data_IF_457188646917
#
_entry.id   IF_457188646917
#
_cell.length_a   1.000
_cell.length_b   1.000
_cell.length_c   1.000
_cell.angle_alpha   90.00
_cell.angle_beta   90.00
_cell.angle_gamma   90.00
#
_symmetry.space_group_name_H-M   'P 1'
#
loop_
_entity.id
_entity.type
_entity.pdbx_description
1 polymer ?
#
# COMPACT_ATOMS: atom_id res chain seq x y z
N UNK A 1 14.08 18.35 -11.04
CA UNK A 1 14.41 18.27 -9.64
C UNK A 1 15.17 17.00 -9.14
N UNK A 2 14.39 15.36 -9.07
CA UNK A 2 15.40 14.53 -8.90
C UNK A 2 16.31 14.45 -9.31
N UNK A 3 16.70 14.55 -10.35
CA UNK A 3 17.71 14.42 -11.42
C UNK A 3 18.98 15.00 -10.95
N UNK A 4 18.78 16.59 -11.22
CA UNK A 4 19.36 16.94 -10.46
C UNK A 4 19.68 17.34 -8.82
N UNK A 5 19.18 16.55 -8.63
CA UNK A 5 19.76 16.51 -6.97
C UNK A 5 20.00 15.26 -6.33
N UNK A 6 20.57 14.60 -7.54
CA UNK A 6 20.82 13.17 -7.43
C UNK A 6 19.90 12.21 -6.52
N UNK A 7 18.80 12.34 -6.80
CA UNK A 7 17.63 12.17 -5.75
C UNK A 7 17.13 12.21 -4.03
N UNK A 8 18.33 13.53 -3.99
CA UNK A 8 18.90 13.95 -2.97
C UNK A 8 17.36 14.78 -1.70
N UNK A 9 16.68 15.22 -3.19
CA UNK A 9 15.12 15.80 -2.69
C UNK A 9 14.11 14.85 -2.29
N UNK A 10 14.40 13.73 -2.78
CA UNK A 10 12.99 12.27 -2.47
C UNK A 10 13.36 12.47 -1.01
N UNK A 11 14.51 12.14 -0.28
CA UNK A 11 15.04 12.22 0.92
C UNK A 11 14.79 12.89 1.79
N UNK A 12 14.86 14.00 1.59
CA UNK A 12 14.80 15.33 2.50
C UNK A 12 12.93 15.63 2.68
N UNK A 13 12.19 15.41 1.03
CA UNK A 13 10.74 15.26 1.24
C UNK A 13 10.33 14.22 2.25
N UNK A 14 10.62 13.24 2.43
CA UNK A 14 10.76 11.85 3.90
C UNK A 14 10.92 12.64 4.94
N UNK A 15 11.96 13.00 5.28
CA UNK A 15 12.41 13.62 6.26
C UNK A 15 11.72 14.69 6.64
N UNK A 16 11.07 15.80 5.99
CA UNK A 16 10.21 16.70 6.39
C UNK A 16 8.58 16.07 6.54
N UNK A 17 8.38 15.32 5.81
CA UNK A 17 7.40 14.23 6.70
C UNK A 17 7.33 14.00 8.20
N UNK A 18 8.48 13.75 7.82
CA UNK A 18 8.73 12.85 9.68
C UNK A 18 8.04 14.34 10.61
N UNK A 19 9.28 15.30 9.91
CA UNK A 19 9.25 16.58 11.25
C UNK A 19 7.82 17.07 11.09
N UNK A 20 7.26 17.21 10.34
CA UNK A 20 6.00 17.83 10.52
C UNK A 20 4.78 16.95 10.30
N UNK A 21 4.58 15.62 9.99
CA UNK A 21 3.50 14.51 10.38
C UNK A 21 2.70 14.40 9.32
N UNK A 22 2.33 15.19 8.13
CA UNK A 22 1.89 15.43 6.67
C UNK A 22 2.93 15.38 5.74
N UNK A 23 2.57 14.87 5.03
CA UNK A 23 2.83 14.74 3.44
C UNK A 23 1.53 14.47 2.80
N UNK A 24 1.46 15.70 1.77
CA UNK A 24 0.99 15.47 0.33
C UNK A 24 1.47 15.15 -0.50
N UNK A 25 1.42 14.64 -1.68
CA UNK A 25 2.43 14.11 -2.73
C UNK A 25 1.76 13.73 -3.99
N UNK A 26 2.21 14.29 -4.80
CA UNK A 26 1.68 14.37 -5.96
C UNK A 26 2.19 12.84 -6.59
N UNK A 27 1.47 12.52 -7.91
CA UNK A 27 2.46 11.06 -8.85
C UNK A 27 3.59 10.82 -9.40
N UNK A 28 4.18 10.51 -9.29
CA UNK A 28 5.66 10.99 -10.25
C UNK A 28 5.95 9.57 -10.73
N UNK A 29 6.74 9.93 -12.22
CA UNK A 29 7.79 8.84 -13.10
C UNK A 29 8.48 8.07 -12.04
N UNK A 30 8.35 6.76 -12.33
CA UNK A 30 9.40 5.53 -11.70
C UNK A 30 10.36 5.73 -13.44
N UNK A 31 11.60 5.91 -13.67
CA UNK A 31 12.39 5.79 -14.85
C UNK A 31 12.44 4.63 -14.86
N UNK A 32 11.97 4.41 -15.97
CA UNK A 32 12.49 3.05 -17.13
C UNK A 32 13.63 3.34 -17.98
N UNK A 33 14.60 2.43 -18.78
CA UNK A 33 15.03 2.48 -20.34
C UNK A 33 14.57 4.18 -21.12
N UNK A 34 12.88 4.01 -21.43
CA UNK A 34 12.80 4.99 -21.73
C UNK A 34 12.45 6.57 -21.61
N UNK A 35 12.70 6.50 -20.71
CA UNK A 35 12.25 7.36 -19.63
C UNK A 35 13.75 7.98 -19.41
N UNK A 36 14.71 6.84 -19.29
CA UNK A 36 16.19 7.67 -19.09
C UNK A 36 16.51 8.48 -20.49
N UNK A 37 16.07 8.12 -21.66
CA UNK A 37 16.42 8.55 -22.73
C UNK A 37 15.58 9.97 -22.91
N UNK A 38 14.47 9.89 -22.75
CA UNK A 38 13.23 10.78 -22.71
C UNK A 38 13.59 12.50 -22.04
N UNK A 39 14.21 11.79 -20.49
CA UNK A 39 14.79 12.79 -19.55
C UNK A 39 16.06 13.10 -19.80
N UNK A 40 16.69 12.62 -20.49
CA UNK A 40 17.99 12.32 -20.47
C UNK A 40 18.96 12.36 -18.87
N UNK A 41 18.17 11.77 -18.21
CA UNK A 41 18.63 11.21 -16.79
C UNK A 41 20.13 11.05 -16.70
N UNK A 42 20.95 10.83 -15.69
CA UNK A 42 22.03 11.19 -14.93
C UNK A 42 22.08 9.10 -14.96
N UNK A 43 20.92 8.73 -14.53
CA UNK A 43 20.62 7.05 -14.35
C UNK A 43 19.29 6.98 -14.17
N UNK A 44 18.64 5.90 -14.25
CA UNK A 44 17.66 5.10 -13.82
C UNK A 44 17.33 5.26 -12.30
N UNK A 45 16.91 5.91 -11.93
CA UNK A 45 16.68 6.70 -10.21
C UNK A 45 15.66 6.25 -9.58
N UNK A 46 15.58 5.44 -8.18
CA UNK A 46 14.59 4.49 -7.58
C UNK A 46 13.34 5.08 -7.43
N UNK A 47 12.57 4.80 -7.44
CA UNK A 47 10.74 4.70 -7.02
C UNK A 47 10.84 6.03 -5.76
N UNK A 48 10.11 7.14 -6.03
CA UNK A 48 9.92 7.99 -5.01
C UNK A 48 9.55 7.65 -3.76
N UNK A 49 8.79 6.42 -4.08
CA UNK A 49 7.45 6.20 -3.32
C UNK A 49 8.27 5.09 -2.65
N UNK A 50 8.84 4.26 -2.71
CA UNK A 50 9.48 3.72 -2.09
C UNK A 50 10.47 3.94 -1.54
N UNK A 51 11.64 5.25 -2.23
CA UNK A 51 12.19 5.41 -1.01
C UNK A 51 11.40 6.54 -0.28
N UNK A 52 10.55 7.16 -0.07
CA UNK A 52 10.01 7.22 1.53
C UNK A 52 9.51 6.75 2.05
N UNK A 53 8.31 5.61 1.98
CA UNK A 53 8.12 4.52 2.29
C UNK A 53 8.99 3.38 3.18
N UNK A 54 10.09 3.69 2.97
CA UNK A 54 11.68 3.18 3.28
C UNK A 54 11.74 3.95 4.34
N UNK A 55 12.09 5.49 4.20
CA UNK A 55 12.16 6.59 5.43
C UNK A 55 11.18 6.67 5.97
N UNK A 56 10.10 6.29 6.23
CA UNK A 56 8.94 7.01 6.88
C UNK A 56 8.43 5.58 7.66
N UNK A 57 8.41 4.26 6.93
CA UNK A 57 7.79 2.61 7.59
C UNK A 57 6.49 2.96 7.66
N UNK A 58 5.07 2.09 7.70
CA UNK A 58 4.16 1.90 7.88
C UNK A 58 3.24 1.27 6.81
N UNK A 59 1.90 1.67 6.79
CA UNK A 59 1.34 0.75 5.62
C UNK A 59 0.24 1.74 5.29
N UNK A 60 0.29 1.04 3.57
CA UNK A 60 -0.65 1.88 2.80
C UNK A 60 -1.97 1.95 2.60
N UNK A 61 -3.00 2.55 3.02
CA UNK A 61 -4.20 2.17 3.31
C UNK A 61 -5.01 2.76 1.81
N UNK A 62 -5.54 1.95 1.17
CA UNK A 62 -6.39 2.37 0.14
C UNK A 62 -7.71 1.99 0.35
N UNK A 63 -8.72 3.07 -0.03
CA UNK A 63 -9.87 3.29 0.23
C UNK A 63 -10.80 4.06 -0.75
N UNK A 64 -11.99 2.87 -1.26
CA UNK A 64 -12.61 3.35 -2.52
C UNK A 64 -13.64 5.03 -2.39
N UNK A 65 -14.08 5.52 -3.45
CA UNK A 65 -14.74 6.77 -3.17
C UNK A 65 -15.98 6.41 -3.63
N UNK A 66 -17.31 6.29 -3.38
CA UNK A 66 -18.16 5.47 -3.65
C UNK A 66 -19.12 6.50 -4.05
N UNK A 67 -19.56 6.67 -5.58
CA UNK A 67 -20.46 7.27 -6.46
C UNK A 67 -21.54 6.78 -6.19
N UNK A 68 -22.90 6.75 -6.36
CA UNK A 68 -24.67 5.96 -6.30
C UNK A 68 -24.80 5.97 -7.57
N UNK A 69 -24.37 7.10 -8.35
CA UNK A 69 -24.53 6.59 -9.81
C UNK A 69 -23.47 6.32 -10.93
N UNK A 70 -22.49 5.81 -10.23
CA UNK A 70 -21.48 4.51 -11.05
C UNK A 70 -21.66 3.40 -9.90
N UNK A 71 -21.90 2.26 -11.33
CA UNK A 71 -21.55 0.85 -11.17
C UNK A 71 -21.09 0.62 -10.74
N UNK A 72 -21.33 -0.91 -9.68
CA UNK A 72 -19.81 -1.76 -9.14
C UNK A 72 -19.24 -2.96 -9.75
N UNK A 73 -18.39 -3.25 -10.15
CA UNK A 73 -18.62 -4.84 -11.11
C UNK A 73 -19.01 -5.85 -10.24
N UNK A 74 -18.25 -5.59 -8.50
CA UNK A 74 -18.98 -6.55 -8.11
C UNK A 74 -20.38 -6.32 -6.92
N UNK A 75 -21.74 -6.50 -7.83
CA UNK A 75 -22.92 -5.83 -7.08
C UNK A 75 -23.31 -5.61 -5.50
N UNK A 76 -22.94 -6.56 -5.22
CA UNK A 76 -22.85 -7.09 -3.28
C UNK A 76 -22.07 -5.59 -2.61
N UNK A 77 -20.91 -5.01 -3.12
CA UNK A 77 -20.23 -4.26 -2.59
C UNK A 77 -20.72 -2.50 -1.85
N UNK A 78 -21.64 -3.14 -0.96
CA UNK A 78 -22.40 -1.87 -0.69
C UNK A 78 -21.33 -0.62 -0.10
N UNK A 79 -21.04 -1.51 1.11
CA UNK A 79 -19.92 -0.15 1.59
C UNK A 79 -18.37 -0.32 1.37
N UNK A 80 -17.43 0.29 1.66
CA UNK A 80 -16.29 0.49 0.93
C UNK A 80 -15.20 -0.79 1.63
N UNK A 81 -14.27 -1.38 0.77
CA UNK A 81 -13.17 -2.59 1.71
C UNK A 81 -11.82 -1.52 1.87
N UNK A 82 -11.20 -1.68 2.80
CA UNK A 82 -9.83 -0.83 2.53
C UNK A 82 -9.13 -1.85 2.73
N UNK A 83 -8.03 -1.80 1.21
CA UNK A 83 -6.94 -2.45 1.64
C UNK A 83 -5.57 -2.09 2.12
N UNK A 84 -5.40 -2.53 3.51
CA UNK A 84 -3.96 -1.90 4.04
C UNK A 84 -2.69 -2.75 3.89
N UNK A 85 -1.75 -2.44 2.61
CA UNK A 85 -0.90 -2.60 2.08
C UNK A 85 0.58 -2.90 3.03
N UNK A 86 1.49 -3.94 3.84
CA UNK A 86 2.42 -4.13 3.65
C UNK A 86 3.40 -3.60 3.12
N UNK A 87 3.57 -2.07 2.89
CA UNK A 87 4.72 -2.02 1.66
C UNK A 87 6.40 -1.85 2.39
N UNK A 88 6.64 -2.96 2.44
CA UNK A 88 7.86 -3.54 3.12
C UNK A 88 8.43 -5.03 2.66
N UNK A 89 9.53 -5.28 2.66
CA UNK A 89 10.17 -6.89 2.24
C UNK A 89 9.30 -7.43 0.90
N UNK A 90 9.27 -8.20 1.00
CA UNK A 90 9.00 -9.90 0.01
C UNK A 90 9.65 -9.56 -1.00
N UNK A 91 8.53 -9.71 -2.06
CA UNK A 91 8.66 -9.51 -3.49
C UNK A 91 9.62 -8.49 -4.03
N UNK A 92 9.20 -7.20 -3.51
CA UNK A 92 9.62 -5.85 -3.79
C UNK A 92 11.26 -5.70 -3.32
N UNK A 93 11.59 -6.79 -2.75
CA UNK A 93 13.09 -6.66 -2.33
C UNK A 93 13.86 -8.05 -2.48
N UNK A 94 13.49 -8.72 -3.54
CA UNK A 94 13.87 -9.76 -3.43
C UNK A 94 15.22 -9.71 -4.33
N UNK A 95 16.18 -10.91 -4.09
CA UNK A 95 17.30 -11.07 -5.28
C UNK A 95 16.51 -12.20 -6.33
N UNK A 96 16.75 -11.97 -7.50
CA UNK A 96 16.42 -13.34 -8.17
C UNK A 96 17.45 -13.17 -9.38
N UNK A 97 17.72 -14.38 -10.14
CA UNK A 97 18.53 -14.61 -11.19
C UNK A 97 18.09 -16.18 -12.02
N UNK A 98 18.58 -16.12 -13.23
CA UNK A 98 18.82 -17.42 -13.85
C UNK A 98 19.33 -18.12 -13.44
N UNK A 99 19.02 -19.56 -13.72
CA UNK A 99 20.22 -20.65 -13.49
C UNK A 99 20.92 -20.66 -14.68
N UNK A 100 21.84 -21.21 -14.89
CA UNK A 100 21.74 -21.62 -16.20
C UNK A 100 22.22 -22.64 -16.76
N UNK A 101 22.16 -23.48 -16.16
CA UNK A 101 21.93 -25.20 -16.48
C UNK A 101 21.98 -26.46 -14.54
N UNK A 102 22.28 -26.88 -14.89
CA UNK A 102 22.23 -28.00 -13.77
C UNK A 102 22.78 -27.44 -12.58
N UNK A 103 22.71 -27.63 -11.41
CA UNK A 103 23.14 -26.96 -10.12
C UNK A 103 22.26 -26.83 -8.84
N UNK A 104 23.26 -26.55 -8.09
CA UNK A 104 22.50 -26.50 -6.92
C UNK A 104 22.30 -25.07 -6.14
N UNK A 105 21.02 -24.36 -6.02
CA UNK A 105 20.73 -23.14 -5.41
C UNK A 105 20.60 -23.32 -3.73
N UNK A 106 20.99 -22.91 -3.01
CA UNK A 106 21.21 -22.87 -1.43
C UNK A 106 20.68 -21.71 -0.95
N UNK A 107 20.22 -21.59 0.31
CA UNK A 107 19.85 -20.33 1.03
C UNK A 107 20.93 -20.80 2.57
N UNK A 108 21.74 -19.22 2.53
CA UNK A 108 22.40 -20.03 3.82
C UNK A 108 22.48 -18.30 4.63
N UNK A 109 22.30 -18.64 5.99
CA UNK A 109 22.37 -17.44 7.10
C UNK A 109 23.51 -17.58 7.85
N UNK A 110 24.02 -16.46 8.10
CA UNK A 110 25.16 -16.30 8.59
C UNK A 110 25.30 -15.76 9.39
N UNK A 111 24.76 -15.69 11.26
CA UNK A 111 24.78 -15.11 12.06
C UNK A 111 26.23 -14.11 12.52
N UNK A 112 25.83 -12.63 12.76
CA UNK A 112 26.84 -11.83 13.23
C UNK A 112 27.71 -12.11 14.80
N UNK A 113 26.75 -13.23 15.42
CA UNK A 113 27.90 -13.35 16.62
C UNK A 113 28.74 -14.36 16.33
N UNK A 114 28.66 -14.87 15.42
CA UNK A 114 29.94 -16.22 14.99
C UNK A 114 29.07 -17.58 15.06
N UNK A 115 28.10 -17.51 15.49
CA UNK A 115 27.26 -18.89 15.63
C UNK A 115 27.36 -19.80 14.67
N UNK A 116 26.96 -20.87 14.53
CA UNK A 116 26.53 -22.01 13.44
C UNK A 116 25.87 -21.15 12.27
N UNK A 117 26.62 -20.82 11.14
CA UNK A 117 26.23 -20.83 9.54
C UNK A 117 24.75 -21.91 9.29
N UNK A 118 23.86 -21.44 9.09
CA UNK A 118 22.39 -22.05 8.32
C UNK A 118 22.42 -22.22 6.95
N UNK A 119 22.58 -23.58 6.20
CA UNK A 119 22.33 -23.49 5.19
C UNK A 119 21.27 -24.54 4.63
N UNK A 120 20.66 -24.03 3.88
CA UNK A 120 19.38 -24.72 3.09
C UNK A 120 19.54 -25.16 1.76
N UNK A 121 19.27 -25.99 1.44
CA UNK A 121 19.01 -26.24 0.05
C UNK A 121 17.56 -26.00 -0.45
N UNK A 122 17.25 -25.55 -1.36
CA UNK A 122 16.35 -24.79 -1.97
C UNK A 122 16.01 -25.75 -2.99
N UNK A 123 16.51 -26.09 -3.93
CA UNK A 123 16.31 -27.17 -4.99
C UNK A 123 17.49 -27.21 -5.94
N UNK A 124 17.62 -28.84 -6.24
CA UNK A 124 19.01 -29.23 -7.46
C UNK A 124 18.37 -29.28 -8.53
N UNK A 125 18.80 -28.32 -9.47
CA UNK A 125 18.47 -28.57 -10.98
C UNK A 125 19.09 -29.67 -11.77
N UNK A 126 18.32 -30.18 -11.89
CA UNK A 126 19.11 -31.81 -12.62
C UNK A 126 19.36 -31.96 -14.02
N UNK A 127 18.39 -31.16 -14.53
CA UNK A 127 18.39 -31.64 -16.60
C UNK A 127 18.48 -30.31 -16.92
N UNK A 128 18.10 -29.05 -16.85
CA UNK A 128 18.83 -27.89 -17.16
C UNK A 128 18.17 -26.95 -16.37
N UNK A 129 18.45 -25.18 -16.78
CA UNK A 129 18.46 -24.14 -16.31
C UNK A 129 16.99 -23.87 -15.54
N UNK A 130 16.96 -22.82 -15.21
CA UNK A 130 15.93 -22.41 -14.10
C UNK A 130 15.89 -20.78 -13.84
N UNK A 131 15.01 -20.77 -12.84
CA UNK A 131 15.00 -19.43 -12.29
C UNK A 131 15.29 -19.72 -10.70
N UNK A 132 15.41 -18.95 -9.74
CA UNK A 132 15.54 -18.90 -8.14
C UNK A 132 15.61 -17.34 -7.71
N UNK A 133 14.77 -17.23 -6.79
CA UNK A 133 14.68 -16.08 -5.81
C UNK A 133 14.79 -16.38 -4.46
N UNK A 134 15.70 -15.24 -3.78
CA UNK A 134 15.50 -15.10 -2.11
C UNK A 134 14.48 -13.90 -1.87
N UNK A 135 13.69 -13.72 -1.00
CA UNK A 135 13.32 -12.69 -0.07
C UNK A 135 13.25 -12.55 1.42
N UNK A 136 13.27 -11.72 1.88
CA UNK A 136 13.11 -11.46 3.00
C UNK A 136 11.77 -10.18 3.81
N UNK A 137 11.83 -10.42 5.57
CA UNK A 137 10.87 -9.40 5.75
C UNK A 137 11.50 -9.50 7.22
N UNK A 138 11.24 -8.25 8.09
CA UNK A 138 11.83 -8.01 9.39
C UNK A 138 10.64 -8.55 10.42
N UNK A 139 10.46 -8.85 11.83
CA UNK A 139 9.75 -8.76 12.66
C UNK A 139 9.40 -7.39 13.35
N UNK A 140 10.20 -6.57 13.04
CA UNK A 140 9.93 -5.15 13.41
C UNK A 140 8.54 -4.32 12.48
N UNK A 141 8.81 -4.61 10.96
CA UNK A 141 8.06 -4.11 10.17
C UNK A 141 6.65 -4.69 10.09
N UNK A 142 7.16 -6.07 10.35
CA UNK A 142 5.39 -6.67 10.86
C UNK A 142 4.58 -6.11 11.57
N UNK A 143 5.52 -5.66 12.82
CA UNK A 143 4.67 -5.52 13.75
C UNK A 143 4.34 -3.91 13.85
N UNK A 144 5.21 -3.08 13.15
CA UNK A 144 4.61 -1.52 13.03
C UNK A 144 3.44 -2.04 12.11
N UNK A 145 3.47 -2.75 10.49
CA UNK A 145 2.24 -3.26 9.96
C UNK A 145 0.87 -3.28 10.51
N UNK A 146 1.08 -4.47 11.67
CA UNK A 146 -0.15 -4.90 12.67
C UNK A 146 -0.39 -3.57 13.17
N UNK A 147 0.11 -3.26 13.94
CA UNK A 147 -0.24 -1.68 14.91
C UNK A 147 -0.84 -0.51 13.94
N UNK A 148 -0.71 -0.38 12.82
CA UNK A 148 -0.91 0.46 11.28
C UNK A 148 -2.54 0.24 11.49
N UNK A 149 -2.46 -1.92 11.20
CA UNK A 149 -3.76 -2.21 10.45
C UNK A 149 -4.75 -2.12 11.46
N UNK A 150 -4.09 -2.17 13.23
CA UNK A 150 -5.22 -2.05 14.46
C UNK A 150 -6.11 -0.56 14.11
N UNK A 151 -4.83 0.08 14.18
CA UNK A 151 -5.28 1.72 15.24
C UNK A 151 -6.46 2.34 13.61
N UNK A 152 -5.84 1.73 12.50
CA UNK A 152 -6.75 2.11 11.27
C UNK A 152 -8.61 1.37 11.76
N UNK A 153 -8.58 0.34 11.65
CA UNK A 153 -9.91 -0.54 12.09
C UNK A 153 -10.31 -0.05 13.54
N UNK A 154 -9.84 0.34 14.37
CA UNK A 154 -10.20 1.09 15.54
C UNK A 154 -10.84 2.56 15.32
N UNK A 155 -10.09 3.19 14.15
CA UNK A 155 -10.08 4.59 13.69
C UNK A 155 -12.05 4.73 12.97
N UNK A 156 -11.74 3.22 12.13
CA UNK A 156 -13.02 3.21 11.71
C UNK A 156 -14.15 2.37 11.72
N UNK A 157 -13.58 1.99 13.18
CA UNK A 157 -14.70 1.01 13.91
C UNK A 157 -15.62 -0.12 13.21
N UNK A 158 -14.59 -0.78 12.35
CA UNK A 158 -14.48 -1.79 11.10
C UNK A 158 -13.59 -2.97 11.51
N UNK A 159 -14.50 -4.21 11.45
CA UNK A 159 -13.40 -5.51 11.71
C UNK A 159 -12.09 -5.53 10.95
N UNK A 160 -11.06 -6.58 11.14
CA UNK A 160 -9.68 -6.60 10.26
C UNK A 160 -9.51 -7.57 9.78
N UNK A 161 -9.09 -8.04 8.45
CA UNK A 161 -9.06 -9.42 8.26
C UNK A 161 -7.14 -9.28 7.52
N UNK A 162 -6.49 -9.86 8.41
CA UNK A 162 -5.10 -10.82 7.78
C UNK A 162 -5.27 -11.55 6.96
N UNK A 163 -4.82 -11.48 5.52
CA UNK A 163 -4.45 -13.05 5.00
C UNK A 163 -3.06 -13.05 4.63
N UNK A 164 -3.03 -14.67 4.77
CA UNK A 164 -1.86 -15.17 4.33
C UNK A 164 -1.60 -16.53 3.60
N UNK A 165 -0.92 -16.95 3.60
CA UNK A 165 -0.96 -18.53 2.99
C UNK A 165 0.03 -19.90 3.58
N UNK A 166 0.18 -19.07 4.79
CA UNK A 166 0.77 -20.07 6.04
C UNK A 166 1.12 -21.35 6.19
N UNK A 167 -0.41 -22.00 5.49
CA UNK A 167 -0.49 -23.48 5.65
C UNK A 167 0.70 -24.16 4.39
N UNK A 168 1.17 -23.41 3.47
CA UNK A 168 2.61 -23.70 2.51
C UNK A 168 3.57 -22.81 3.43
N UNK A 169 3.47 -21.57 2.92
CA UNK A 169 4.71 -21.05 3.68
C UNK A 169 4.77 -20.91 5.55
N UNK A 170 4.78 -22.01 5.82
CA UNK A 170 4.97 -22.44 7.56
C UNK A 170 5.74 -21.37 8.29
N UNK A 171 6.88 -21.02 7.88
CA UNK A 171 7.44 -20.41 8.88
C UNK A 171 7.72 -19.01 8.07
N UNK A 172 7.53 -18.43 6.70
CA UNK A 172 7.73 -17.36 6.46
C UNK A 172 6.18 -16.29 6.90
N UNK A 173 4.67 -17.14 6.36
CA UNK A 173 3.56 -16.38 6.43
C UNK A 173 3.03 -16.72 7.89
N UNK A 174 3.68 -18.12 8.54
CA UNK A 174 3.23 -18.34 9.94
C UNK A 174 4.06 -16.70 10.92
N UNK A 175 4.44 -16.47 10.56
CA UNK A 175 5.25 -15.36 11.51
C UNK A 175 4.59 -14.35 11.09
N UNK A 176 4.15 -13.83 10.27
CA UNK A 176 3.01 -12.66 9.98
C UNK A 176 2.07 -12.96 10.90
N UNK A 177 1.04 -14.11 10.88
CA UNK A 177 0.07 -14.53 11.33
C UNK A 177 0.29 -14.44 13.06
N UNK A 178 1.56 -15.05 13.62
CA UNK A 178 1.82 -15.07 15.26
C UNK A 178 2.21 -13.73 15.66
N UNK A 179 3.08 -12.43 15.02
CA UNK A 179 3.14 -11.40 15.56
C UNK A 179 1.63 -10.47 15.33
N UNK A 180 1.01 -10.51 14.53
CA UNK A 180 -0.47 -9.94 14.50
C UNK A 180 -1.02 -10.09 15.61
N UNK A 181 -1.15 -11.55 15.74
CA UNK A 181 -2.26 -12.39 16.83
C UNK A 181 -1.17 -12.05 18.49
N UNK A 182 -0.08 -12.28 18.67
CA UNK A 182 0.37 -11.85 19.80
C UNK A 182 0.77 -10.07 20.04
N UNK A 183 -0.07 -9.18 19.03
CA UNK A 183 0.01 -7.95 19.30
C UNK A 183 -1.64 -7.53 19.51
N UNK A 184 -2.64 -8.35 18.84
CA UNK A 184 -3.92 -8.34 18.67
C UNK A 184 -4.42 -8.81 20.64
N UNK A 185 -3.83 -9.82 21.38
CA UNK A 185 -4.19 -9.94 22.21
C UNK A 185 -3.83 -9.41 23.58
N UNK A 186 -2.26 -9.28 23.07
CA UNK A 186 -1.89 -8.16 24.26
C UNK A 186 -2.43 -6.47 24.41
N UNK A 187 -2.81 -6.03 23.36
CA UNK A 187 -2.76 -4.76 23.27
C UNK A 187 -4.35 -4.22 22.76
N UNK A 188 -5.03 -4.94 21.93
CA UNK A 188 -6.31 -4.24 20.79
C UNK A 188 -7.32 -5.31 21.27
N UNK A 189 -6.99 -6.17 21.57
CA UNK A 189 -8.74 -6.92 21.86
C UNK A 189 -9.04 -6.28 22.77
N UNK A 190 -9.29 -6.02 23.74
CA UNK A 190 -10.63 -5.15 24.65
C UNK A 190 -10.62 -3.74 24.06
N UNK A 191 -10.19 -3.02 22.78
CA UNK A 191 -10.44 -1.89 22.29
C UNK A 191 -11.83 -2.53 21.26
N UNK A 192 -10.94 -3.60 20.58
CA UNK A 192 -11.97 -4.03 19.84
C UNK A 192 -13.56 -4.57 20.31
N UNK A 193 -13.14 -5.57 21.51
CA UNK A 193 -14.39 -5.86 21.81
C UNK A 193 -15.49 -4.91 22.49
N UNK A 194 -15.12 -3.13 23.10
CA UNK A 194 -15.86 -2.13 23.06
C UNK A 194 -16.37 -1.70 22.05
N UNK A 195 -15.66 -1.63 21.01
CA UNK A 195 -16.11 -1.28 19.20
C UNK A 195 -17.36 -2.27 18.90
N UNK A 196 -17.42 -3.54 19.01
CA UNK A 196 -17.88 -5.04 19.11
C UNK A 196 -17.35 -4.89 17.08
N UNK A 197 -16.41 -4.75 17.12
CA UNK A 197 -15.54 -5.25 16.04
C UNK A 197 -14.72 -6.38 16.40
N UNK A 198 -13.87 -7.03 15.92
CA UNK A 198 -13.15 -8.31 15.33
C UNK A 198 -11.96 -8.26 14.95
N UNK A 199 -10.65 -8.87 15.12
CA UNK A 199 -9.45 -9.62 14.04
C UNK A 199 -9.84 -10.92 13.64
N UNK A 200 -9.61 -11.30 12.14
CA UNK A 200 -9.16 -12.69 12.36
C UNK A 200 -8.45 -13.07 10.85
N UNK A 201 -7.33 -13.74 11.20
CA UNK A 201 -6.46 -14.30 9.90
C UNK A 201 -7.31 -15.62 9.60
N UNK A 202 -7.18 -14.85 8.10
CA UNK A 202 -7.38 -16.05 6.78
C UNK A 202 -6.24 -16.50 5.76
N UNK A 203 -6.74 -17.52 5.46
CA UNK A 203 -5.97 -17.89 4.07
C UNK A 203 -6.41 -17.09 2.84
N UNK A 204 -5.36 -16.51 2.13
CA UNK A 204 -5.67 -15.73 0.99
C UNK A 204 -6.93 -15.80 0.13
N UNK A 205 -6.48 -17.45 -0.30
CA UNK A 205 -7.64 -18.06 -1.07
C UNK A 205 -9.18 -18.27 -0.64
N UNK A 206 -9.50 -18.04 0.99
CA UNK A 206 -10.76 -18.17 1.60
C UNK A 206 -11.39 -16.46 1.55
N UNK A 207 -9.58 -15.59 2.21
CA UNK A 207 -10.17 -14.26 1.75
C UNK A 207 -10.49 -13.88 0.65
N UNK A 208 -10.33 -14.05 -0.02
CA UNK A 208 -10.50 -13.37 -1.34
C UNK A 208 -11.89 -14.00 -2.21
N UNK A 209 -12.58 -14.85 -1.77
CA UNK A 209 -13.84 -15.31 -1.96
C UNK A 209 -15.04 -15.09 -0.87
N UNK A 210 -14.44 -14.50 0.13
CA UNK A 210 -15.07 -14.20 1.38
C UNK A 210 -14.99 -12.55 1.25
N UNK A 211 -14.23 -12.05 0.87
CA UNK A 211 -14.48 -10.40 -0.09
C UNK A 211 -15.22 -10.32 -1.17
N UNK A 212 -15.47 -11.29 -1.65
CA UNK A 212 -16.28 -10.99 -3.15
C UNK A 212 -18.26 -11.36 -2.95
N UNK A 213 -17.79 -11.79 -1.60
CA UNK A 213 -19.69 -12.26 -1.15
C UNK A 213 -19.89 -11.74 -0.13
N UNK A 214 -19.22 -10.60 0.51
CA UNK A 214 -19.43 -9.57 1.22
C UNK A 214 -20.14 -8.60 0.65
N UNK A 215 -20.51 -7.52 1.67
CA UNK A 215 -21.12 -6.32 1.51
C UNK A 215 -20.25 -4.89 1.50
N UNK A 216 -18.63 -5.50 1.96
CA UNK A 216 -17.72 -4.58 2.39
C UNK A 216 -17.66 -4.09 3.89
N UNK A 217 -17.02 -3.03 4.12
CA UNK A 217 -17.22 -2.17 5.60
C UNK A 217 -16.08 -3.08 6.44
N UNK A 218 -15.08 -3.54 5.63
CA UNK A 218 -14.08 -4.01 6.69
C UNK A 218 -12.83 -3.72 6.36
N UNK A 219 -11.43 -3.94 6.65
CA UNK A 219 -10.11 -3.76 6.78
C UNK A 219 -9.33 -5.06 6.06
N UNK A 220 -8.65 -5.13 5.40
CA UNK A 220 -7.74 -6.17 4.73
C UNK A 220 -6.56 -5.47 4.59
N UNK A 221 -6.08 -6.48 6.04
CA UNK A 221 -4.37 -6.44 5.70
C UNK A 221 -3.61 -6.94 4.69
N UNK A 222 -3.39 -6.98 3.70
CA UNK A 222 -2.17 -7.69 2.85
C UNK A 222 -0.95 -7.43 3.34
N UNK A 223 0.08 -9.20 2.72
CA UNK A 223 1.33 -8.81 2.74
C UNK A 223 1.70 -7.77 0.92
N UNK A 224 2.51 -7.46 1.15
CA UNK A 224 3.35 -6.68 -0.10
C UNK A 224 2.44 -6.79 -1.43
N UNK A 225 2.68 -7.93 -1.81
CA UNK A 225 2.37 -8.95 -2.93
C UNK A 225 0.43 -8.73 -3.10
N UNK A 226 0.26 -8.91 -2.04
CA UNK A 226 -1.59 -9.21 -2.11
C UNK A 226 -1.96 -8.35 -2.32
N UNK A 227 -1.26 -7.06 -1.31
CA UNK A 227 -2.42 -5.36 -1.33
C UNK A 227 -1.68 -5.09 -2.91
N UNK A 228 -1.08 -5.11 -3.22
CA UNK A 228 -0.90 -4.58 -4.71
C UNK A 228 -1.78 -5.11 -5.19
N UNK A 229 -2.06 -6.28 -5.77
CA UNK A 229 -2.93 -6.87 -6.86
C UNK A 229 -4.23 -6.47 -6.30
N UNK A 230 -4.49 -7.06 -4.83
CA UNK A 230 -6.28 -6.89 -4.38
C UNK A 230 -6.45 -5.34 -4.54
N UNK A 231 -5.94 -3.80 -3.88
CA UNK A 231 -6.01 -2.95 -4.19
C UNK A 231 -6.34 -2.43 -5.67
N UNK A 232 -5.52 -2.76 -6.59
CA UNK A 232 -6.22 -2.37 -7.70
C UNK A 232 -7.71 -3.08 -8.23
N UNK A 233 -7.98 -4.45 -7.78
CA UNK A 233 -9.19 -5.72 -8.10
C UNK A 233 -10.37 -4.45 -6.87
N UNK A 234 -10.05 -4.30 -5.77
CA UNK A 234 -10.72 -3.38 -5.42
C UNK A 234 -10.93 -2.29 -5.89
N UNK A 235 -10.57 -1.61 -6.66
CA UNK A 235 -10.33 -0.35 -7.59
C UNK A 235 -11.04 -0.09 -8.08
N UNK A 236 -11.16 -1.02 -8.89
CA UNK A 236 -11.96 -1.40 -10.15
C UNK A 236 -12.94 -2.13 -10.09
N UNK A 237 -13.52 -3.00 -9.09
CA UNK A 237 -14.99 -3.00 -8.13
C UNK A 237 -15.65 -2.23 -7.91
N UNK A 238 -15.31 -1.15 -7.91
CA UNK A 238 -15.91 0.32 -7.08
C UNK A 238 -15.87 1.02 -8.79
N UNK A 239 -15.62 0.99 -9.78
CA UNK A 239 -15.85 1.59 -10.98
C UNK A 239 -14.52 2.03 -11.69
N UNK A 240 -13.49 2.67 -10.83
CA UNK A 240 -12.11 2.93 -11.63
C UNK A 240 -10.90 2.80 -10.75
N UNK A 241 -9.72 3.31 -11.02
CA UNK A 241 -8.61 3.56 -10.34
C UNK A 241 -8.44 4.85 -9.97
N UNK A 242 -9.50 5.63 -10.61
CA UNK A 242 -9.59 7.25 -10.06
C UNK A 242 -10.14 7.62 -9.04
N UNK A 243 -11.08 6.60 -8.70
CA UNK A 243 -11.98 6.44 -7.63
C UNK A 243 -11.28 5.84 -6.30
N UNK A 244 -10.23 5.96 -5.81
CA UNK A 244 -9.58 5.54 -4.92
C UNK A 244 -8.57 6.32 -4.18
N UNK A 245 -8.48 6.47 -2.95
CA UNK A 245 -8.07 7.11 -1.92
C UNK A 245 -6.36 6.11 -1.81
N UNK A 246 -5.08 6.57 -1.53
CA UNK A 246 -3.98 5.71 -0.96
C UNK A 246 -3.44 6.88 0.45
N UNK A 247 -3.66 6.52 1.67
CA UNK A 247 -2.49 7.23 2.98
C UNK A 247 -1.94 6.23 3.29
N UNK A 248 -0.55 6.43 2.77
CA UNK A 248 0.68 5.71 4.23
C UNK A 248 0.06 6.18 5.73
N UNK A 249 0.26 5.11 6.31
CA UNK A 249 -0.16 5.75 7.69
C UNK A 249 1.00 4.99 8.41
N UNK A 250 1.70 5.71 9.04
CA UNK A 250 3.19 5.49 10.57
C UNK A 250 2.57 4.57 11.37
N UNK A 251 3.44 4.26 11.75
CA UNK A 251 2.89 3.18 13.14
C UNK A 251 3.04 3.54 14.42
N UNK A 252 3.71 5.26 14.47
CA UNK A 252 3.67 6.57 15.24
C UNK A 252 2.25 6.68 15.76
N UNK A 253 0.70 6.19 14.78
CA UNK A 253 -0.12 6.95 15.04
C UNK A 253 -0.39 8.23 15.00
N UNK A 254 0.85 8.95 14.36
CA UNK A 254 0.25 10.21 14.00
C UNK A 254 1.08 11.19 12.78
N UNK A 255 2.08 10.20 11.90
CA UNK A 255 2.66 10.32 11.15
C UNK A 255 2.06 9.94 9.53
N UNK A 256 1.06 10.63 8.77
CA UNK A 256 0.75 10.49 7.37
C UNK A 256 1.38 11.03 6.15
N UNK A 257 1.22 10.33 4.81
CA UNK A 257 1.61 11.01 3.36
C UNK A 257 0.64 10.13 2.82
N UNK A 258 -0.56 11.09 2.25
CA UNK A 258 -1.48 11.01 1.32
C UNK A 258 -0.79 10.97 -0.18
N UNK A 259 -1.56 9.92 -0.57
CA UNK A 259 -1.20 10.73 -2.31
C UNK A 259 -2.50 10.07 -3.28
N UNK A 260 -2.39 9.92 -4.66
CA UNK A 260 -3.67 8.90 -5.59
C UNK A 260 -2.80 7.95 -5.52
N UNK A 261 -3.50 7.01 -5.86
CA UNK A 261 -3.44 5.48 -6.00
C UNK A 261 -2.98 5.20 -7.23
N UNK A 262 -3.06 6.24 -8.28
CA UNK A 262 -2.63 6.17 -10.00
C UNK A 262 -1.26 6.44 -10.09
N UNK A 263 -0.86 6.47 -11.07
CA UNK A 263 0.16 7.13 -11.97
C UNK A 263 0.44 8.44 -12.57
N UNK A 264 1.00 8.97 -13.42
CA UNK A 264 1.28 10.01 -13.54
C UNK A 264 0.41 10.50 -14.68
N UNK A 265 -0.39 9.32 -15.07
CA UNK A 265 -1.54 9.02 -16.48
C UNK A 265 -0.56 9.53 -17.69
N UNK A 266 0.53 8.69 -18.00
CA UNK A 266 1.37 9.48 -19.02
C UNK A 266 0.83 9.49 -20.76
N UNK A 267 -0.40 8.38 -21.10
CA UNK A 267 -0.82 8.79 -22.31
C UNK A 267 -1.72 10.14 -22.55
N UNK A 268 -2.28 10.71 -21.64
CA UNK A 268 -3.16 11.82 -21.82
C UNK A 268 -2.45 12.96 -21.38
N UNK A 269 -1.17 12.84 -20.85
CA UNK A 269 0.06 14.27 -21.37
C UNK A 269 0.41 14.43 -22.33
N UNK A 270 0.69 12.86 -23.14
CA UNK A 270 1.12 13.06 -24.68
C UNK A 270 0.35 13.71 -25.34
N UNK A 271 -1.17 13.10 -24.65
CA UNK A 271 -2.28 14.05 -25.91
C UNK A 271 -2.27 15.64 -25.58
N UNK A 272 -2.38 15.64 -24.38
CA UNK A 272 -1.84 17.43 -23.96
C UNK A 272 -0.65 18.05 -24.71
N UNK A 273 0.59 17.38 -24.90
CA UNK A 273 1.61 17.81 -25.37
C UNK A 273 1.48 18.25 -26.70
N UNK A 274 0.09 17.31 -27.47
CA UNK A 274 -0.09 17.63 -28.82
C UNK A 274 -1.16 18.56 -29.02
N UNK A 275 -1.71 19.09 -27.60
CA UNK A 275 -2.81 20.22 -27.94
C UNK A 275 -4.24 19.65 -27.86
N UNK A 276 -3.97 18.01 -27.81
CA UNK A 276 -5.62 17.85 -27.57
C UNK A 276 -6.30 17.47 -26.43
N UNK A 277 -7.29 17.61 -26.72
CA UNK A 277 -8.39 17.13 -25.35
C UNK A 277 -7.75 16.27 -24.39
N UNK A 278 -7.89 16.16 -23.18
CA UNK A 278 -7.81 15.40 -22.45
C UNK A 278 -9.14 15.31 -21.70
N UNK A 279 -9.70 14.05 -21.06
CA UNK A 279 -10.53 13.98 -19.86
C UNK A 279 -9.92 12.81 -18.70
N UNK A 280 -9.17 13.54 -18.15
CA UNK A 280 -7.85 12.82 -17.06
C UNK A 280 -8.63 13.31 -15.40
N UNK A 281 -9.58 12.08 -14.96
CA UNK A 281 -10.35 12.66 -13.95
C UNK A 281 -9.17 12.93 -12.37
N UNK A 282 -9.45 13.91 -11.35
CA UNK A 282 -9.02 14.30 -10.61
C UNK A 282 -8.93 14.29 -9.15
N UNK A 283 -9.95 13.07 -9.22
CA UNK A 283 -10.88 13.19 -7.87
C UNK A 283 -9.96 12.47 -6.72
N UNK A 284 -8.82 11.73 -7.08
CA UNK A 284 -8.08 10.88 -6.19
C UNK A 284 -6.38 11.95 -6.05
N UNK A 285 -6.25 12.89 -6.70
CA UNK A 285 -5.73 13.93 -6.56
C UNK A 285 -6.07 14.95 -5.47
N UNK A 286 -7.37 15.28 -5.56
CA UNK A 286 -7.92 15.95 -4.74
C UNK A 286 -8.10 15.51 -3.29
N UNK A 287 -8.17 14.53 -3.74
CA UNK A 287 -8.28 13.92 -2.53
C UNK A 287 -7.19 13.15 -1.21
N UNK A 288 -6.61 13.32 -2.27
CA UNK A 288 -5.15 13.53 -1.83
C UNK A 288 -4.16 14.98 -0.69
N UNK A 289 -5.26 15.68 -1.34
CA UNK A 289 -5.00 16.96 -0.04
C UNK A 289 -5.98 16.91 1.19
N UNK A 290 -7.09 16.53 0.31
CA UNK A 290 -8.23 16.42 1.55
C UNK A 290 -7.62 15.72 2.81
N UNK A 291 -7.37 14.63 2.63
CA UNK A 291 -6.91 13.42 3.82
C UNK A 291 -5.63 14.01 4.20
N UNK A 292 -5.00 14.73 4.05
CA UNK A 292 -3.61 15.67 4.89
C UNK A 292 -4.14 16.41 5.31
N UNK A 293 -5.09 17.25 4.65
CA UNK A 293 -5.87 18.78 5.40
C UNK A 293 -6.71 17.92 6.25
N UNK A 294 -7.37 16.83 6.48
CA UNK A 294 -8.06 17.07 7.31
C UNK A 294 -7.28 15.80 8.75
N UNK A 295 -6.30 15.20 8.65
CA UNK A 295 -5.42 14.51 9.21
C UNK A 295 -5.03 15.62 10.02
N UNK A 296 -3.99 16.63 9.74
CA UNK A 296 -3.40 18.23 9.87
C UNK A 296 -4.47 18.99 10.76
N UNK A 297 -6.09 18.81 10.34
CA UNK A 297 -6.84 19.62 11.23
C UNK A 297 -6.95 19.07 12.33
N UNK A 298 -7.27 17.50 12.55
CA UNK A 298 -7.24 16.57 13.95
C UNK A 298 -6.11 17.01 14.36
N UNK A 299 -4.67 16.66 14.09
CA UNK A 299 -3.67 16.94 14.66
C UNK A 299 -3.43 18.43 15.41
N UNK A 300 -3.42 19.55 15.06
CA UNK A 300 -3.69 20.57 15.65
C UNK A 300 -5.26 21.46 15.59
N UNK A 301 -6.14 20.24 16.06
CA UNK A 301 -7.27 20.82 16.71
C UNK A 301 -8.20 21.95 15.76
N UNK A 302 -7.70 22.14 14.77
CA UNK A 302 -8.44 23.19 13.62
C UNK A 302 -9.92 22.36 12.99
N UNK A 303 -10.96 22.73 13.78
CA UNK A 303 -12.18 22.23 13.26
C UNK A 303 -12.56 23.02 11.79
N UNK A 304 -12.47 24.17 11.51
CA UNK A 304 -12.69 24.77 10.53
C UNK A 304 -12.13 24.10 9.33
N UNK A 305 -10.56 23.68 9.28
CA UNK A 305 -10.29 22.54 8.15
C UNK A 305 -10.42 21.67 8.57
N UNK A 306 -10.89 20.90 8.76
CA UNK A 306 -11.55 19.36 8.64
C UNK A 306 -13.02 19.78 8.32
N UNK A 307 -14.01 20.98 8.26
CA UNK A 307 -14.65 21.03 7.58
C UNK A 307 -14.84 21.02 6.33
N UNK A 308 -13.86 21.54 6.02
CA UNK A 308 -13.33 22.32 4.45
C UNK A 308 -12.88 20.76 3.88
N UNK A 309 -11.95 20.19 4.27
CA UNK A 309 -11.72 19.30 3.21
C UNK A 309 -13.01 18.14 3.18
N UNK A 310 -13.44 17.83 4.49
CA UNK A 310 -14.69 17.36 4.37
C UNK A 310 -15.90 17.67 3.33
N UNK A 311 -16.01 18.74 3.37
CA UNK A 311 -16.63 19.82 2.28
C UNK A 311 -16.51 19.31 0.59
N UNK A 312 -14.87 19.41 0.64
CA UNK A 312 -14.32 19.74 -0.72
C UNK A 312 -14.64 17.91 -1.09
N UNK A 313 -15.08 17.32 -0.61
CA UNK A 313 -14.68 15.06 -0.66
C UNK A 313 -16.42 15.09 -1.43
N UNK A 314 -17.10 16.31 -0.38
CA UNK A 314 -18.76 15.61 -0.65
C UNK A 314 -18.90 16.88 -2.12
N UNK A 315 -18.55 17.90 -2.14
CA UNK A 315 -18.69 18.80 -3.46
C UNK A 315 -17.94 17.65 -4.66
N UNK A 316 -16.74 16.79 -4.46
CA UNK A 316 -16.48 16.02 -5.68
C UNK A 316 -17.64 14.61 -6.41
N UNK A 317 -18.17 14.18 -4.94
CA UNK A 317 -19.21 12.72 -5.07
C UNK A 317 -20.08 13.15 -5.73
N UNK A 318 -20.42 14.72 -5.14
CA UNK A 318 -22.30 15.35 -5.70
C UNK A 318 -22.28 15.55 -6.86
N UNK A 319 -20.40 16.36 -7.54
CA UNK A 319 -20.24 17.00 -8.80
C UNK A 319 -20.59 15.45 -9.92
N UNK A 320 -19.99 14.38 -9.17
CA UNK A 320 -20.45 13.16 -10.39
C UNK A 320 -21.82 12.76 -10.25
N UNK A 321 -22.41 12.98 -8.95
CA UNK A 321 -23.61 12.10 -8.95
C UNK A 321 -24.86 12.86 -9.52
N UNK A 322 -24.47 14.76 -9.69
CA UNK A 322 -24.99 14.94 -10.49
C UNK A 322 -24.73 14.95 -12.04
N UNK A 323 -23.86 14.31 -12.68
CA UNK A 323 -23.72 13.74 -13.90
C UNK A 323 -22.73 14.30 -14.64
N UNK A 324 -22.08 14.85 -13.98
CA UNK A 324 -20.55 15.67 -14.84
C UNK A 324 -19.23 14.76 -14.05
N UNK A 325 -18.86 14.25 -15.24
CA UNK A 325 -17.93 13.34 -14.76
C UNK A 325 -16.97 12.85 -16.57
#
# INVERSE_FOLDING_TARGET
>A
NRDATNDQVTKDAAEAIKKYNVGVKCATITPDEKRVEEFKLKQMWKSPNGTIRNILGGTVFREAIICKNIPRLVSGWVKPIIIGRHAYGDQYRATDFVVPGPGRVEITYTPSDGSQKRTYLVHNFEEGGGVAMGMYNQDKSIEDFAHSSFQMALSKSWPLYLSTKNTILKKYDGRFKDIFQEIYDKQYRSQFEAQKIWYEHRLIDDMVAQAMKSEGGFIWACKNYDGDVQSDSVAQGYGSLGMMTSVLVCPDGKTVEAEAAHGTVTRHYRMYQKGQETSTNPIASIFAWTRGLAHRAKLDNIKELGFFAKALEDVCVETIEAGFM
#
